data_IF_335997722344
#
_entry.id   IF_335997722344
#
_cell.length_a   1.000
_cell.length_b   1.000
_cell.length_c   1.000
_cell.angle_alpha   90.00
_cell.angle_beta   90.00
_cell.angle_gamma   90.00
#
_symmetry.space_group_name_H-M   'P 1'
#
loop_
_entity.id
_entity.type
_entity.pdbx_description
1 polymer ?
#
# COMPACT_ATOMS: atom_id res chain seq x y z
N UNK A 1 37.28 32.14 -1.55
CA UNK A 1 37.28 30.46 -2.55
C UNK A 1 36.87 29.91 -1.69
N UNK A 2 37.88 29.01 -0.54
CA UNK A 2 37.31 28.17 0.49
C UNK A 2 35.44 27.97 1.08
N UNK A 3 35.29 29.72 1.51
CA UNK A 3 33.72 29.82 1.71
C UNK A 3 32.61 29.46 0.16
N UNK A 4 33.26 29.79 -0.76
CA UNK A 4 32.73 29.66 -1.67
C UNK A 4 32.05 27.89 -1.88
N UNK A 5 33.25 26.81 -1.95
CA UNK A 5 33.61 25.64 -2.28
C UNK A 5 32.57 25.00 -0.84
N UNK A 6 32.61 25.59 -0.05
CA UNK A 6 31.85 25.42 1.18
C UNK A 6 30.58 25.24 1.17
N UNK A 7 30.41 26.28 0.61
CA UNK A 7 28.17 26.62 0.39
C UNK A 7 28.13 25.84 -0.88
N UNK A 8 28.90 25.44 -1.69
CA UNK A 8 28.31 24.41 -2.88
C UNK A 8 28.49 22.95 -2.58
N UNK A 9 29.20 22.59 -1.37
CA UNK A 9 29.16 21.65 -0.93
C UNK A 9 27.99 21.11 0.23
N UNK A 10 27.48 22.25 0.73
CA UNK A 10 25.96 22.35 1.94
C UNK A 10 24.91 22.11 0.93
N UNK A 11 24.75 22.84 -0.21
CA UNK A 11 23.91 22.64 -1.55
C UNK A 11 23.84 21.51 -2.31
N UNK A 12 24.73 20.75 -2.40
CA UNK A 12 25.26 19.49 -3.01
C UNK A 12 24.28 18.18 -2.30
N UNK A 13 24.87 18.48 -0.76
CA UNK A 13 24.22 17.23 0.26
C UNK A 13 22.52 17.58 0.38
N UNK A 14 22.21 18.86 0.34
CA UNK A 14 20.84 19.00 0.77
C UNK A 14 20.45 18.80 -0.65
N UNK A 15 20.72 18.82 -1.95
CA UNK A 15 19.84 18.35 -2.83
C UNK A 15 19.99 16.81 -3.11
N UNK A 16 21.19 15.97 -2.67
CA UNK A 16 21.06 14.80 -2.84
C UNK A 16 20.19 13.67 -2.04
N UNK A 17 20.17 14.39 -0.73
CA UNK A 17 18.81 14.34 0.66
C UNK A 17 17.73 14.61 -0.15
N UNK A 18 17.49 15.63 -0.67
CA UNK A 18 15.85 15.84 -1.28
C UNK A 18 15.70 14.71 -2.17
N UNK A 19 16.83 14.49 -3.45
CA UNK A 19 16.54 13.71 -4.43
C UNK A 19 16.40 11.65 -3.65
N UNK A 20 16.98 11.74 -3.02
CA UNK A 20 17.29 10.28 -1.85
C UNK A 20 15.57 10.32 -1.34
N UNK A 21 14.87 11.16 -0.75
CA UNK A 21 13.67 11.26 -0.17
C UNK A 21 12.51 11.29 -1.32
N UNK A 22 12.60 12.03 -3.00
CA UNK A 22 11.60 11.22 -3.35
C UNK A 22 11.87 10.31 -4.45
N UNK A 23 13.09 9.95 -4.25
CA UNK A 23 13.40 7.98 -5.00
C UNK A 23 12.55 7.40 -3.86
N UNK A 24 12.76 7.38 -2.98
CA UNK A 24 11.85 7.08 -1.49
C UNK A 24 10.65 6.87 -1.83
N UNK A 25 9.76 8.21 -2.07
CA UNK A 25 8.37 8.05 -2.15
C UNK A 25 7.97 7.48 -3.91
N UNK A 26 8.82 7.39 -4.70
CA UNK A 26 8.68 6.98 -6.05
C UNK A 26 8.38 5.58 -5.81
N UNK A 27 9.76 4.79 -4.99
CA UNK A 27 9.91 3.22 -5.05
C UNK A 27 8.32 2.67 -3.95
N UNK A 28 8.05 3.66 -2.91
CA UNK A 28 6.78 3.23 -2.40
C UNK A 28 5.77 3.27 -3.39
N UNK A 29 4.91 4.35 -4.26
CA UNK A 29 3.87 4.10 -5.26
C UNK A 29 4.48 3.43 -5.87
N UNK A 30 5.11 2.91 -6.59
CA UNK A 30 5.77 1.69 -7.50
C UNK A 30 5.11 0.59 -6.80
N UNK A 31 5.85 0.22 -5.75
CA UNK A 31 5.48 -1.21 -4.98
C UNK A 31 3.79 -1.01 -4.50
N UNK A 32 3.44 -0.08 -4.46
CA UNK A 32 1.78 -0.29 -4.36
C UNK A 32 1.30 -0.48 -5.37
N UNK A 33 1.31 0.10 -6.54
CA UNK A 33 0.83 0.24 -7.88
C UNK A 33 1.03 -1.58 -8.47
N UNK A 34 2.40 -2.13 -8.35
CA UNK A 34 2.75 -3.46 -8.30
C UNK A 34 1.92 -4.39 -7.50
N UNK A 35 1.80 -4.29 -6.16
CA UNK A 35 1.14 -5.13 -5.58
C UNK A 35 -0.74 -5.13 -5.90
N UNK A 36 -1.30 -3.77 -6.60
CA UNK A 36 -2.33 -3.74 -6.70
C UNK A 36 -2.70 -4.51 -8.37
N UNK A 37 -1.90 -4.62 -9.22
CA UNK A 37 -1.94 -5.06 -10.22
C UNK A 37 -1.90 -6.48 -9.90
N UNK A 38 -0.86 -7.22 -9.18
CA UNK A 38 -0.29 -8.57 -8.64
C UNK A 38 -2.12 -9.10 -8.60
N UNK A 39 -2.99 -8.64 -7.52
CA UNK A 39 -3.83 -9.01 -7.17
C UNK A 39 -4.78 -8.62 -8.00
N UNK A 40 -5.18 -7.97 -8.88
CA UNK A 40 -6.33 -7.51 -10.01
C UNK A 40 -5.97 -8.86 -11.05
N UNK A 41 -4.96 -9.08 -11.27
CA UNK A 41 -4.45 -10.15 -11.68
C UNK A 41 -4.53 -11.63 -11.35
N UNK A 42 -4.22 -11.77 -9.92
CA UNK A 42 -4.84 -12.59 -9.04
C UNK A 42 -6.58 -12.75 -9.21
N UNK A 43 -7.02 -12.12 -8.96
CA UNK A 43 -8.41 -12.12 -9.12
C UNK A 43 -9.08 -12.45 -10.54
N UNK A 44 -8.43 -11.72 -11.94
CA UNK A 44 -8.67 -12.05 -12.85
C UNK A 44 -8.71 -13.52 -13.19
N UNK A 45 -7.55 -14.35 -13.17
CA UNK A 45 -7.26 -15.57 -13.17
C UNK A 45 -8.42 -16.76 -12.21
N UNK A 46 -8.59 -16.87 -11.13
CA UNK A 46 -9.24 -17.17 -10.44
C UNK A 46 -10.33 -17.15 -11.38
N UNK A 47 -11.42 -16.00 -11.78
CA UNK A 47 -12.70 -15.53 -12.24
C UNK A 47 -12.65 -16.66 -13.27
N UNK A 48 -11.45 -16.34 -14.69
CA UNK A 48 -11.47 -17.08 -15.69
C UNK A 48 -11.13 -19.00 -15.35
N UNK A 49 -10.83 -19.29 -14.25
CA UNK A 49 -10.49 -20.37 -14.03
C UNK A 49 -12.11 -21.14 -13.75
N UNK A 50 -13.10 -20.27 -12.82
CA UNK A 50 -14.53 -21.10 -12.62
C UNK A 50 -15.09 -21.10 -13.61
N UNK A 51 -15.01 -19.96 -14.74
CA UNK A 51 -15.25 -20.03 -15.79
C UNK A 51 -15.46 -21.44 -16.40
N UNK A 52 -14.64 -22.00 -16.88
CA UNK A 52 -13.79 -23.24 -17.33
C UNK A 52 -14.60 -24.49 -16.68
N UNK A 53 -14.20 -24.33 -14.95
CA UNK A 53 -14.22 -25.82 -14.42
C UNK A 53 -15.69 -25.76 -13.79
N UNK A 54 -16.56 -25.30 -13.48
CA UNK A 54 -17.89 -25.04 -13.07
C UNK A 54 -18.24 -25.27 -11.71
N UNK A 55 -17.04 -25.10 -10.92
CA UNK A 55 -17.09 -25.67 -9.55
C UNK A 55 -17.79 -24.59 -8.65
N UNK A 56 -18.72 -24.82 -7.55
CA UNK A 56 -19.10 -24.63 -6.75
C UNK A 56 -18.30 -24.64 -5.72
N UNK A 57 -17.60 -23.27 -5.24
CA UNK A 57 -16.71 -23.36 -4.19
C UNK A 57 -17.56 -22.62 -2.86
N UNK A 58 -16.90 -23.08 -1.63
CA UNK A 58 -17.86 -22.78 -0.35
C UNK A 58 -17.50 -21.11 -0.24
N UNK A 59 -18.47 -20.62 0.37
CA UNK A 59 -17.54 -18.87 0.04
C UNK A 59 -17.04 -19.06 1.33
N UNK A 60 -16.78 -20.23 2.21
CA UNK A 60 -16.56 -19.71 3.52
C UNK A 60 -14.47 -20.76 2.79
N UNK A 61 -14.26 -21.05 1.59
CA UNK A 61 -12.86 -21.10 1.21
C UNK A 61 -12.34 -20.11 0.31
N UNK A 62 -12.78 -19.13 0.17
CA UNK A 62 -12.55 -18.35 -1.02
C UNK A 62 -11.23 -17.46 -0.23
N UNK A 63 -10.13 -17.31 -1.19
CA UNK A 63 -8.81 -16.72 -0.60
C UNK A 63 -8.99 -15.02 -0.08
N UNK A 64 -7.85 -14.97 0.67
CA UNK A 64 -8.13 -13.10 0.96
C UNK A 64 -8.45 -12.16 -0.20
N UNK A 65 -8.12 -12.56 -1.06
CA UNK A 65 -7.52 -11.65 -2.14
C UNK A 65 -8.82 -11.06 -3.19
N UNK A 66 -9.96 -11.88 -2.75
CA UNK A 66 -10.95 -12.02 -3.14
C UNK A 66 -11.94 -11.56 -2.36
N UNK A 67 -11.89 -11.44 -1.12
CA UNK A 67 -13.28 -11.07 -0.15
C UNK A 67 -12.49 -9.66 0.58
N UNK A 68 -11.28 -9.42 0.70
CA UNK A 68 -10.80 -8.41 1.68
C UNK A 68 -11.20 -7.07 0.96
N UNK A 69 -11.83 -6.06 1.36
CA UNK A 69 -11.95 -4.60 1.23
C UNK A 69 -11.03 -3.42 1.87
N UNK A 70 -10.83 -2.82 0.99
CA UNK A 70 -9.74 -1.48 1.76
C UNK A 70 -10.60 -0.26 1.66
N UNK A 71 -11.31 0.00 3.28
CA UNK A 71 -11.76 1.57 2.95
C UNK A 71 -10.94 2.54 2.59
N UNK A 72 -11.19 3.23 1.48
CA UNK A 72 -10.18 4.38 0.84
C UNK A 72 -11.29 5.88 0.70
N UNK A 73 -10.70 6.88 1.14
CA UNK A 73 -11.13 8.46 0.89
C UNK A 73 -10.09 8.71 0.34
N UNK A 74 -11.09 9.42 -1.20
CA UNK A 74 -10.80 9.94 -2.73
C UNK A 74 -10.33 11.62 -2.27
N UNK A 75 -11.41 12.03 -0.58
CA UNK A 75 -10.53 13.40 -0.46
C UNK A 75 -9.47 13.49 0.49
N UNK A 76 -8.52 12.60 1.36
CA UNK A 76 -7.55 12.74 1.57
C UNK A 76 -6.50 12.47 1.60
N UNK A 77 -5.52 13.22 1.70
CA UNK A 77 -4.34 13.00 0.94
C UNK A 77 -3.30 11.99 1.50
N UNK A 78 -3.24 11.21 1.27
CA UNK A 78 -2.64 9.88 1.31
C UNK A 78 -0.95 10.34 1.14
N UNK A 79 -0.87 10.06 3.33
CA UNK A 79 0.91 10.56 3.30
C UNK A 79 1.78 9.12 3.14
N UNK A 80 2.63 9.16 3.30
CA UNK A 80 3.96 8.39 3.35
C UNK A 80 3.49 7.29 4.52
N UNK A 81 2.87 7.56 5.50
CA UNK A 81 2.83 6.65 6.60
C UNK A 81 1.36 6.08 5.71
N UNK A 82 0.49 6.42 5.75
CA UNK A 82 -0.98 5.73 5.29
C UNK A 82 -0.45 4.65 3.90
N UNK A 83 0.70 4.93 2.66
CA UNK A 83 0.62 4.78 1.56
C UNK A 83 1.53 3.31 2.33
N UNK A 84 2.43 3.29 3.44
CA UNK A 84 3.24 2.43 4.15
C UNK A 84 2.04 1.21 4.73
N UNK A 85 1.25 1.84 5.28
CA UNK A 85 0.27 0.90 6.08
C UNK A 85 -0.32 -0.07 5.28
N UNK A 86 -0.75 0.57 3.73
CA UNK A 86 -1.35 0.09 2.24
C UNK A 86 -0.78 -0.94 1.74
N UNK A 87 0.30 -0.44 1.68
CA UNK A 87 1.23 -1.49 1.01
C UNK A 87 1.43 -2.88 2.30
N UNK A 88 1.63 -2.76 3.16
CA UNK A 88 1.69 -3.80 4.11
C UNK A 88 0.17 -4.71 3.90
N UNK A 89 -0.94 -3.83 3.89
CA UNK A 89 -2.22 -4.55 3.69
C UNK A 89 -2.14 -5.80 2.54
N UNK A 90 -1.64 -4.73 1.22
CA UNK A 90 -1.77 -5.54 -0.16
C UNK A 90 -0.54 -6.31 -0.07
N UNK A 91 0.55 -6.64 0.56
CA UNK A 91 1.30 -7.42 1.14
C UNK A 91 0.28 -8.55 1.49
N UNK A 92 0.27 -8.71 2.81
CA UNK A 92 -0.42 -9.59 3.51
C UNK A 92 -2.40 -10.40 2.76
N UNK A 93 -2.90 -9.63 1.80
CA UNK A 93 -4.22 -9.82 0.85
C UNK A 93 -3.02 -10.83 -0.22
N UNK A 94 -2.06 -10.01 -1.16
CA UNK A 94 -1.23 -10.66 -2.59
C UNK A 94 -1.13 -12.16 -1.71
N UNK A 95 -0.53 -12.72 -0.40
CA UNK A 95 -0.03 -13.85 0.68
C UNK A 95 -1.31 -14.67 1.20
N UNK A 96 -2.34 -14.15 1.03
CA UNK A 96 -3.24 -15.03 1.92
C UNK A 96 -2.80 -14.94 3.31
N UNK A 97 -2.30 -14.12 4.12
CA UNK A 97 -1.99 -14.14 4.97
C UNK A 97 -3.27 -13.54 6.07
N UNK A 98 -3.46 -15.18 6.95
CA UNK A 98 -4.50 -14.82 8.55
C UNK A 98 -4.24 -13.66 9.07
N UNK A 99 -3.29 -12.51 8.70
CA UNK A 99 -3.33 -10.97 9.01
C UNK A 99 -4.10 -10.26 8.49
N UNK A 100 -4.08 -10.48 7.43
CA UNK A 100 -5.34 -9.16 7.23
C UNK A 100 -6.32 -8.64 7.79
N UNK A 101 -7.17 -9.27 8.86
CA UNK A 101 -8.10 -8.77 9.32
C UNK A 101 -7.32 -8.08 10.74
N UNK A 102 -6.40 -7.77 11.20
CA UNK A 102 -5.77 -7.47 11.99
C UNK A 102 -5.53 -6.11 11.33
N UNK A 103 -4.75 -6.32 10.61
CA UNK A 103 -3.78 -5.28 9.57
C UNK A 103 -5.29 -4.04 9.44
N UNK A 104 -6.10 -4.87 8.75
CA UNK A 104 -7.56 -4.14 8.37
C UNK A 104 -7.88 -2.99 9.53
N UNK A 105 -7.91 -3.79 10.29
CA UNK A 105 -8.44 -3.56 11.92
C UNK A 105 -7.69 -2.38 12.65
N UNK A 106 -6.48 -2.50 12.05
CA UNK A 106 -5.86 -1.07 12.69
C UNK A 106 -5.21 -0.09 12.13
N UNK A 107 -5.79 -0.38 10.13
CA UNK A 107 -5.53 0.48 9.18
C UNK A 107 -7.14 1.49 9.37
N UNK A 108 -8.17 0.67 9.67
CA UNK A 108 -9.42 1.78 10.10
C UNK A 108 -9.45 2.45 11.33
N UNK A 109 -8.94 2.03 12.51
CA UNK A 109 -8.79 2.47 13.75
C UNK A 109 -7.68 3.64 13.77
N UNK A 110 -6.92 3.86 12.63
CA UNK A 110 -5.56 4.82 12.78
C UNK A 110 -5.71 6.00 11.55
N UNK A 111 -6.44 5.46 10.33
CA UNK A 111 -6.16 6.29 9.55
C UNK A 111 -7.46 6.63 9.27
N UNK A 112 -8.62 5.99 9.21
CA UNK A 112 -10.19 6.28 9.14
C UNK A 112 -10.64 6.45 9.57
N UNK A 113 -10.92 6.46 11.06
CA UNK A 113 -11.92 6.56 12.00
C UNK A 113 -10.51 6.75 13.39
N UNK A 114 -9.16 7.72 13.24
CA UNK A 114 -8.47 8.26 14.43
C UNK A 114 -9.14 8.39 15.73
N UNK A 115 -9.01 7.65 16.51
CA UNK A 115 -9.46 7.86 18.26
C UNK A 115 -9.26 9.13 18.68
N UNK A 116 -8.85 10.16 17.93
CA UNK A 116 -9.28 11.27 18.73
C UNK A 116 -10.38 12.38 17.22
N UNK A 117 -11.05 11.79 17.56
CA UNK A 117 -12.45 13.03 17.76
C UNK A 117 -12.39 13.15 19.23
N UNK A 118 -12.39 14.15 19.53
CA UNK A 118 -12.41 14.95 20.54
C UNK A 118 -13.70 16.10 20.07
N UNK A 119 -14.91 15.42 20.72
CA UNK A 119 -16.37 16.25 20.26
C UNK A 119 -15.88 17.35 21.86
#
# INVERSE_FOLDING_TARGET
MEQLIQVYNESLVDELAHRDELEYEKEMKNTFISLLLSIQNKRRQFANERKRKGTKIDPSQLPQYMTASIPYNDHQHMDNATLSSLIKILRAINDDSSAVPTLLTDYILTVVCPKTVVC
#
